data_IF_459384195683
#
_entry.id   IF_459384195683
#
_cell.length_a   1.000
_cell.length_b   1.000
_cell.length_c   1.000
_cell.angle_alpha   90.00
_cell.angle_beta   90.00
_cell.angle_gamma   90.00
#
_symmetry.space_group_name_H-M   'P 1'
#
loop_
_entity.id
_entity.type
_entity.pdbx_description
1 polymer ?
#
# COMPACT_ATOMS: atom_id res chain seq x y z
N UNK A 1 16.31 0.59 22.39
CA UNK A 1 16.34 1.52 21.26
C UNK A 1 17.32 1.77 20.17
N UNK A 2 17.44 1.03 19.63
CA UNK A 2 18.95 1.49 18.62
C UNK A 2 18.66 0.14 17.12
N UNK A 3 17.24 0.44 16.66
CA UNK A 3 17.32 -0.43 15.69
C UNK A 3 15.93 0.45 13.98
N UNK A 4 15.77 1.67 14.76
CA UNK A 4 15.04 2.52 13.83
C UNK A 4 15.45 3.18 12.73
N UNK A 5 17.29 3.25 12.62
CA UNK A 5 17.62 4.03 11.60
C UNK A 5 18.61 3.75 10.40
N UNK A 6 18.28 1.94 10.42
CA UNK A 6 19.46 2.22 9.42
C UNK A 6 18.44 1.63 8.19
N UNK A 7 17.43 1.36 8.03
CA UNK A 7 16.63 1.66 6.53
C UNK A 7 16.89 2.78 5.65
N UNK A 8 16.38 4.23 6.94
CA UNK A 8 16.25 5.03 6.43
C UNK A 8 17.98 5.88 6.07
N UNK A 9 18.98 5.32 7.03
CA UNK A 9 19.73 6.43 6.60
C UNK A 9 20.50 5.11 5.12
N UNK A 10 20.13 4.44 4.70
CA UNK A 10 20.28 3.91 3.65
C UNK A 10 20.21 4.32 2.06
N UNK A 11 18.76 4.65 2.41
CA UNK A 11 18.19 5.46 1.65
C UNK A 11 18.47 6.89 1.27
N UNK A 12 19.00 8.34 2.58
CA UNK A 12 19.50 9.35 2.45
C UNK A 12 20.80 9.53 1.55
N UNK A 13 21.63 7.94 2.55
CA UNK A 13 22.78 8.14 1.81
C UNK A 13 23.08 7.97 -0.58
N UNK A 14 22.06 7.39 -0.28
CA UNK A 14 21.24 7.02 -2.03
C UNK A 14 21.51 8.24 -2.78
N UNK A 15 20.51 8.89 -2.34
CA UNK A 15 20.13 9.87 -2.75
C UNK A 15 21.13 10.89 -2.93
N UNK A 16 22.02 11.32 -1.48
CA UNK A 16 23.09 12.17 -1.98
C UNK A 16 24.17 12.26 -2.30
N UNK A 17 24.57 10.11 -2.35
CA UNK A 17 25.15 10.08 -3.84
C UNK A 17 25.13 10.53 -4.94
N UNK A 18 23.50 10.06 -5.78
CA UNK A 18 22.74 10.74 -6.55
C UNK A 18 22.96 12.07 -7.13
N UNK A 19 22.94 12.95 -6.05
CA UNK A 19 23.36 14.44 -6.11
C UNK A 19 24.47 14.71 -6.30
N UNK A 20 25.37 13.98 -5.65
CA UNK A 20 27.02 14.10 -5.51
C UNK A 20 26.96 13.74 -7.22
N UNK A 21 27.03 12.79 -7.49
CA UNK A 21 27.07 12.63 -9.49
C UNK A 21 26.43 13.24 -10.38
N UNK A 22 25.31 13.71 -10.46
CA UNK A 22 24.86 14.95 -10.73
C UNK A 22 25.25 16.18 -10.90
N UNK A 23 25.82 16.64 -9.59
CA UNK A 23 26.36 17.53 -9.48
C UNK A 23 28.06 17.89 -10.22
N UNK A 24 28.66 16.75 -10.15
CA UNK A 24 29.80 16.39 -10.77
C UNK A 24 29.53 16.44 -12.10
N UNK A 25 28.36 16.05 -12.88
CA UNK A 25 28.44 15.68 -14.20
C UNK A 25 27.93 17.05 -14.61
N UNK A 26 27.08 17.95 -14.11
CA UNK A 26 27.01 19.04 -14.44
C UNK A 26 28.25 20.38 -14.45
N UNK A 27 28.88 20.20 -13.44
CA UNK A 27 30.04 21.01 -13.79
C UNK A 27 31.21 20.52 -14.27
N UNK A 28 31.30 18.93 -14.80
CA UNK A 28 32.21 18.42 -15.79
C UNK A 28 31.27 18.97 -17.06
N UNK A 29 30.54 18.71 -17.14
CA UNK A 29 29.03 19.17 -18.61
C UNK A 29 29.67 20.93 -18.73
N UNK A 30 29.54 21.46 -17.84
CA UNK A 30 29.88 23.32 -17.97
C UNK A 30 31.61 23.24 -17.92
N UNK A 31 32.20 22.74 -17.41
CA UNK A 31 33.88 22.39 -17.68
C UNK A 31 33.52 22.40 -19.20
N UNK A 32 33.24 21.53 -19.85
CA UNK A 32 33.35 21.04 -21.42
C UNK A 32 32.82 22.09 -22.50
N UNK A 33 32.38 22.66 -21.99
CA UNK A 33 30.80 23.73 -22.74
C UNK A 33 32.02 25.06 -22.72
N UNK A 34 32.92 25.42 -21.89
CA UNK A 34 33.67 26.10 -21.59
C UNK A 34 35.08 26.05 -22.23
N UNK A 35 35.83 25.04 -22.33
CA UNK A 35 36.02 24.52 -23.43
C UNK A 35 36.68 24.42 -25.00
N UNK A 36 34.77 24.20 -25.21
CA UNK A 36 34.52 24.06 -26.57
C UNK A 36 34.00 25.87 -26.93
N UNK A 37 35.19 26.69 -26.96
CA UNK A 37 35.02 27.73 -27.67
C UNK A 37 35.05 28.06 -29.42
N UNK A 38 33.89 27.89 -29.78
CA UNK A 38 33.45 28.62 -31.24
C UNK A 38 32.96 29.55 -31.21
N UNK A 39 32.06 30.20 -30.00
CA UNK A 39 31.08 31.59 -30.09
C UNK A 39 32.63 32.52 -29.45
N UNK A 40 31.68 33.99 -29.53
CA UNK A 40 32.67 34.76 -28.90
C UNK A 40 32.54 34.69 -27.25
N UNK A 41 34.05 35.44 -26.69
CA UNK A 41 33.50 35.82 -25.23
C UNK A 41 32.83 36.39 -24.84
N UNK A 42 32.00 36.18 -23.22
CA UNK A 42 31.62 37.41 -22.69
C UNK A 42 30.14 36.92 -22.50
N UNK A 43 29.19 35.64 -23.12
CA UNK A 43 27.82 35.61 -22.63
C UNK A 43 27.53 34.47 -21.88
N UNK A 44 26.51 34.54 -21.29
CA UNK A 44 25.29 33.74 -20.30
C UNK A 44 25.78 32.02 -20.95
N UNK A 45 25.56 30.83 -19.96
CA UNK A 45 25.37 29.75 -20.88
C UNK A 45 24.29 29.43 -22.06
N UNK A 46 23.34 30.29 -21.18
CA UNK A 46 22.10 30.38 -22.70
C UNK A 46 22.58 30.57 -23.68
N UNK A 47 23.31 31.79 -23.69
CA UNK A 47 23.88 32.13 -24.90
C UNK A 47 24.43 31.87 -25.77
N UNK A 48 25.09 30.37 -25.20
CA UNK A 48 26.26 29.74 -25.79
C UNK A 48 25.60 28.70 -26.12
N UNK A 49 24.67 27.93 -25.60
CA UNK A 49 23.65 27.67 -26.21
C UNK A 49 22.69 27.67 -27.84
N UNK A 50 22.31 28.92 -27.52
CA UNK A 50 21.52 29.93 -28.93
C UNK A 50 22.73 30.33 -29.94
N UNK A 51 23.90 30.05 -29.53
CA UNK A 51 24.77 30.01 -30.76
C UNK A 51 25.26 29.15 -31.77
N UNK A 52 24.49 27.57 -31.58
CA UNK A 52 24.88 26.91 -32.01
C UNK A 52 23.78 26.37 -33.19
N UNK A 53 23.69 25.28 -33.95
CA UNK A 53 22.60 25.19 -34.55
C UNK A 53 21.33 24.43 -33.92
N UNK A 54 20.49 24.34 -34.93
CA UNK A 54 19.30 23.69 -33.88
C UNK A 54 19.21 22.45 -33.51
N UNK A 55 20.28 21.67 -34.45
CA UNK A 55 20.21 20.27 -34.57
C UNK A 55 21.67 19.79 -33.11
N UNK A 56 22.41 20.57 -33.44
CA UNK A 56 23.64 20.51 -32.68
C UNK A 56 22.99 20.85 -30.61
N UNK A 57 22.00 22.03 -30.50
CA UNK A 57 21.26 21.76 -29.30
C UNK A 57 20.84 21.11 -28.79
N UNK A 58 20.30 20.18 -29.82
CA UNK A 58 19.49 18.96 -29.29
C UNK A 58 20.67 17.72 -28.81
N UNK A 59 21.54 18.15 -29.72
CA UNK A 59 22.72 16.85 -28.95
C UNK A 59 23.57 16.81 -27.81
N UNK A 60 23.61 18.04 -27.92
CA UNK A 60 24.56 18.48 -26.49
C UNK A 60 23.75 18.56 -25.16
N UNK A 61 21.84 18.70 -25.27
CA UNK A 61 21.11 19.28 -24.27
C UNK A 61 20.81 17.02 -24.23
N UNK A 62 20.71 16.26 -25.43
CA UNK A 62 20.14 14.78 -24.66
C UNK A 62 22.03 14.30 -24.27
N UNK A 63 22.92 15.04 -24.84
CA UNK A 63 24.15 14.58 -24.16
C UNK A 63 24.79 14.69 -22.21
N UNK A 64 24.10 15.80 -22.14
CA UNK A 64 23.91 16.24 -20.45
C UNK A 64 22.78 15.35 -19.63
N UNK A 65 21.04 15.36 -20.46
CA UNK A 65 20.33 14.95 -19.91
C UNK A 65 20.77 13.04 -19.56
N UNK A 66 20.76 12.75 -20.77
CA UNK A 66 20.67 10.73 -20.74
C UNK A 66 21.43 10.49 -19.36
N UNK A 67 23.16 10.99 -18.77
CA UNK A 67 23.58 10.08 -18.12
C UNK A 67 22.78 10.79 -16.39
N UNK A 68 22.39 11.90 -16.70
CA UNK A 68 21.72 12.64 -15.20
C UNK A 68 20.19 11.36 -14.91
N UNK A 69 19.00 11.34 -15.96
CA UNK A 69 18.14 10.71 -16.31
C UNK A 69 18.65 9.55 -15.75
N UNK A 70 19.50 8.31 -16.12
CA UNK A 70 19.91 7.00 -15.80
C UNK A 70 20.18 7.26 -14.68
N UNK A 71 20.73 7.99 -13.36
CA UNK A 71 20.84 7.82 -12.45
C UNK A 71 20.03 8.04 -11.56
N UNK A 72 19.06 8.96 -12.06
CA UNK A 72 17.93 9.08 -11.05
C UNK A 72 16.56 7.63 -11.30
N UNK A 73 17.08 7.13 -12.43
CA UNK A 73 16.40 5.94 -12.16
C UNK A 73 16.73 4.87 -11.96
N UNK A 74 18.72 4.71 -11.45
CA UNK A 74 18.89 3.41 -10.96
C UNK A 74 18.40 3.66 -9.42
N UNK A 75 18.49 5.16 -8.28
CA UNK A 75 18.20 5.52 -7.37
C UNK A 75 16.91 5.00 -7.22
N UNK A 76 15.92 5.01 -8.13
CA UNK A 76 14.80 5.11 -7.94
C UNK A 76 14.36 3.56 -7.69
N UNK A 77 14.79 2.90 -8.43
CA UNK A 77 14.60 1.44 -8.46
C UNK A 77 15.52 0.63 -7.42
N UNK A 78 16.64 1.04 -7.05
CA UNK A 78 17.38 0.64 -5.72
C UNK A 78 16.46 1.27 -4.35
N UNK A 79 15.90 2.61 -4.35
CA UNK A 79 15.11 2.88 -3.51
C UNK A 79 13.74 1.90 -3.27
N UNK A 80 12.87 1.20 -4.33
CA UNK A 80 12.05 0.82 -4.27
C UNK A 80 12.24 -0.77 -4.15
N UNK A 81 13.06 -0.90 -4.14
CA UNK A 81 13.95 -2.27 -3.57
C UNK A 81 13.82 -2.53 -2.26
N UNK A 82 14.70 -1.92 -1.81
CA UNK A 82 14.53 -1.43 -0.25
C UNK A 82 13.33 -1.72 0.28
N UNK A 83 12.20 -1.12 0.03
CA UNK A 83 10.85 -1.05 0.50
C UNK A 83 10.12 -2.26 0.76
N UNK A 84 10.59 -3.02 -1.03
CA UNK A 84 9.64 -4.58 -0.59
C UNK A 84 10.52 -5.46 0.56
N UNK A 85 11.42 -5.60 0.84
CA UNK A 85 12.40 -6.26 1.56
C UNK A 85 11.25 -5.89 2.92
N UNK A 86 11.59 -4.93 3.25
CA UNK A 86 10.36 -4.63 4.76
C UNK A 86 9.22 -5.27 4.74
N UNK A 87 8.31 -4.50 3.16
CA UNK A 87 6.71 -4.95 2.99
C UNK A 87 6.82 -6.80 3.40
N UNK A 88 8.07 -7.65 2.81
CA UNK A 88 7.65 -8.55 2.81
C UNK A 88 7.35 -8.99 4.23
N UNK A 89 8.56 -9.04 4.97
CA UNK A 89 8.68 -8.81 6.51
C UNK A 89 7.13 -8.68 7.35
N UNK A 90 6.58 -7.49 6.94
CA UNK A 90 4.95 -7.12 7.50
C UNK A 90 4.06 -8.35 7.20
N UNK A 91 4.44 -9.02 5.62
CA UNK A 91 3.22 -9.03 5.22
C UNK A 91 3.22 -10.90 5.75
N UNK A 92 4.06 -11.08 6.59
CA UNK A 92 4.18 -12.25 7.12
C UNK A 92 3.83 -12.48 8.51
N UNK A 93 4.46 -11.87 8.89
CA UNK A 93 3.30 -11.24 9.91
C UNK A 93 2.09 -10.75 10.05
N UNK A 94 1.62 -10.22 8.73
CA UNK A 94 0.03 -10.43 8.41
C UNK A 94 -0.92 -11.47 8.41
N UNK A 95 -0.53 -12.14 8.01
CA UNK A 95 -0.54 -13.73 7.72
C UNK A 95 -0.72 -14.29 8.83
N UNK A 96 0.15 -14.55 10.14
CA UNK A 96 -0.21 -15.17 11.19
C UNK A 96 -0.95 -14.04 11.89
N UNK A 97 -1.29 -13.10 11.82
CA UNK A 97 -2.70 -12.11 12.64
C UNK A 97 -3.91 -13.17 11.96
N UNK A 98 -4.24 -13.39 10.31
CA UNK A 98 -4.81 -13.46 9.25
C UNK A 98 -5.49 -15.46 9.89
N UNK A 99 -4.25 -15.55 9.88
CA UNK A 99 -4.45 -17.14 10.08
C UNK A 99 -5.08 -17.38 11.46
N UNK A 100 -4.91 -16.31 12.62
CA UNK A 100 -5.17 -16.85 13.92
C UNK A 100 -6.82 -16.13 14.16
N UNK A 101 -7.19 -15.22 13.34
CA UNK A 101 -8.26 -14.23 13.36
C UNK A 101 -9.23 -15.18 12.19
N UNK A 102 -8.90 -16.11 11.30
CA UNK A 102 -9.53 -17.25 10.56
C UNK A 102 -10.13 -18.16 12.03
N UNK A 103 -9.11 -18.65 12.89
CA UNK A 103 -9.03 -19.79 13.83
C UNK A 103 -10.03 -19.09 14.85
N UNK A 104 -9.99 -18.33 14.95
CA UNK A 104 -10.91 -17.49 16.36
C UNK A 104 -12.68 -17.28 15.60
N UNK A 105 -12.64 -16.74 14.46
CA UNK A 105 -13.58 -16.64 13.57
C UNK A 105 -14.31 -18.39 13.29
N UNK A 106 -13.74 -19.22 13.33
CA UNK A 106 -14.57 -20.24 13.31
C UNK A 106 -14.54 -21.20 14.76
N UNK A 107 -14.21 -20.72 15.46
CA UNK A 107 -14.47 -20.99 17.24
C UNK A 107 -15.87 -20.23 17.35
N UNK A 108 -15.97 -18.97 17.01
CA UNK A 108 -17.13 -17.99 17.45
C UNK A 108 -18.52 -18.67 16.60
N UNK A 109 -18.04 -19.04 15.09
CA UNK A 109 -19.00 -19.91 14.53
C UNK A 109 -19.67 -20.64 15.07
N UNK A 110 -18.66 -21.66 15.75
CA UNK A 110 -18.80 -22.97 16.36
C UNK A 110 -20.04 -22.64 17.68
N UNK A 111 -19.52 -21.81 18.00
CA UNK A 111 -20.07 -21.16 19.79
C UNK A 111 -21.51 -20.05 18.97
N UNK A 112 -21.95 -19.51 18.14
CA UNK A 112 -22.70 -19.44 17.78
C UNK A 112 -23.86 -20.12 17.76
N UNK A 113 -23.34 -21.25 16.49
CA UNK A 113 -23.98 -22.80 16.17
C UNK A 113 -24.61 -23.17 17.39
N UNK A 114 -24.13 -23.04 18.47
CA UNK A 114 -24.37 -24.07 19.55
C UNK A 114 -25.46 -22.88 20.21
N UNK A 115 -24.95 -22.18 20.58
CA UNK A 115 -26.40 -20.39 21.17
C UNK A 115 -27.80 -20.79 20.29
N UNK A 116 -27.28 -20.75 18.68
CA UNK A 116 -28.34 -20.81 17.58
C UNK A 116 -29.76 -21.96 18.48
N UNK A 117 -28.80 -23.26 18.45
CA UNK A 117 -29.82 -24.30 18.94
C UNK A 117 -29.91 -24.16 20.30
N UNK A 118 -29.82 -23.40 21.01
CA UNK A 118 -30.04 -23.57 22.62
C UNK A 118 -31.77 -22.59 22.22
N UNK A 119 -31.02 -21.51 21.24
CA UNK A 119 -32.17 -20.58 21.35
C UNK A 119 -33.55 -21.36 20.45
N UNK A 120 -33.36 -22.10 19.32
CA UNK A 120 -34.23 -22.35 18.50
C UNK A 120 -35.00 -24.19 19.53
N UNK A 121 -34.18 -24.73 20.53
CA UNK A 121 -34.91 -25.33 21.37
C UNK A 121 -35.67 -24.35 22.77
N UNK A 122 -35.21 -23.14 22.81
CA UNK A 122 -36.18 -22.47 23.98
C UNK A 122 -37.40 -21.84 23.03
N UNK A 123 -37.46 -21.82 21.86
CA UNK A 123 -38.62 -21.12 20.94
C UNK A 123 -39.51 -22.33 20.74
N UNK A 124 -39.10 -23.39 20.61
CA UNK A 124 -40.33 -24.79 20.58
C UNK A 124 -40.76 -24.80 21.68
N UNK A 125 -40.17 -24.91 22.71
CA UNK A 125 -40.43 -25.17 24.33
C UNK A 125 -41.85 -24.46 24.59
N UNK A 126 -40.92 -23.21 24.12
CA UNK A 126 -42.09 -21.92 24.57
C UNK A 126 -43.65 -22.11 23.54
N UNK A 127 -43.71 -22.36 22.38
CA UNK A 127 -44.42 -22.65 21.69
C UNK A 127 -45.42 -24.11 22.06
N UNK A 128 -44.82 -25.02 22.42
CA UNK A 128 -45.15 -26.26 22.81
C UNK A 128 -46.59 -25.25 24.36
N UNK A 129 -45.43 -25.15 25.61
CA UNK A 129 -46.41 -24.53 26.40
C UNK A 129 -47.93 -23.68 26.02
N UNK A 130 -47.30 -22.39 25.05
CA UNK A 130 -48.24 -21.91 24.01
C UNK A 130 -49.58 -22.26 23.77
N UNK A 131 -49.32 -23.70 22.77
CA UNK A 131 -50.40 -24.62 22.41
C UNK A 131 -51.02 -25.47 23.54
N UNK A 132 -50.25 -25.83 24.53
CA UNK A 132 -50.73 -26.73 25.59
C UNK A 132 -51.77 -25.68 26.44
N UNK A 133 -51.09 -24.32 26.49
CA UNK A 133 -52.31 -23.48 27.64
C UNK A 133 -53.62 -23.42 26.61
N UNK A 134 -53.16 -22.76 24.95
CA UNK A 134 -54.61 -22.91 24.53
C UNK A 134 -55.99 -24.06 24.22
N UNK A 135 -55.23 -25.39 24.66
CA UNK A 135 -55.60 -26.28 24.29
C UNK A 135 -56.30 -26.43 25.85
N UNK A 136 -55.80 -26.37 27.28
CA UNK A 136 -56.45 -26.58 27.90
C UNK A 136 -57.76 -25.34 27.97
N UNK A 137 -57.46 -24.22 27.51
CA UNK A 137 -58.82 -23.59 27.83
C UNK A 137 -59.66 -23.77 26.95
N UNK A 138 -59.55 -24.24 25.37
CA UNK A 138 -60.27 -25.13 24.53
C UNK A 138 -61.50 -26.51 25.35
N UNK A 139 -60.20 -26.55 26.76
CA UNK A 139 -60.95 -28.19 27.55
C UNK A 139 -62.05 -27.47 28.29
N UNK A 140 -61.93 -26.56 29.08
CA UNK A 140 -62.32 -25.64 29.97
C UNK A 140 -63.74 -25.27 29.65
N UNK A 141 -64.25 -24.70 27.93
CA UNK A 141 -65.57 -24.39 27.25
C UNK A 141 -66.38 -25.04 28.03
N UNK A 142 -67.13 -24.94 28.16
CA UNK A 142 -68.71 -25.51 28.39
C UNK A 142 -69.13 -26.21 26.70
N UNK A 143 -69.70 -27.02 26.80
CA UNK A 143 -70.56 -27.57 25.53
C UNK A 143 -71.87 -26.94 25.48
N UNK A 144 -71.82 -26.03 24.80
CA UNK A 144 -73.33 -25.52 24.08
C UNK A 144 -73.53 -25.75 23.06
N UNK A 145 -74.53 -27.08 23.42
CA UNK A 145 -75.07 -27.90 22.25
C UNK A 145 -76.10 -26.67 21.27
N UNK A 146 -75.69 -25.91 20.85
CA UNK A 146 -76.84 -25.08 19.85
C UNK A 146 -77.83 -26.33 19.22
N UNK A 147 -78.60 -26.64 19.39
CA UNK A 147 -79.90 -27.54 18.47
C UNK A 147 -80.77 -26.71 17.69
N UNK A 148 -80.40 -26.71 16.57
CA UNK A 148 -81.42 -26.51 15.59
C UNK A 148 -82.72 -26.88 15.31
#
# INVERSE_FOLDING_TARGET
MKNLNKGNLGAWALIIIAILLTLILLTAFAWLLNQTSTCPDGQELIDRLACLEPNAIGDTSAGAFAPVAFIWLVTAVLLQRSELAAQRQELKDSREVAEAQVLEARNNVAFMAEQTQLLVQRDKAERQEQIDRELRDYELLPVRWTRS
#
